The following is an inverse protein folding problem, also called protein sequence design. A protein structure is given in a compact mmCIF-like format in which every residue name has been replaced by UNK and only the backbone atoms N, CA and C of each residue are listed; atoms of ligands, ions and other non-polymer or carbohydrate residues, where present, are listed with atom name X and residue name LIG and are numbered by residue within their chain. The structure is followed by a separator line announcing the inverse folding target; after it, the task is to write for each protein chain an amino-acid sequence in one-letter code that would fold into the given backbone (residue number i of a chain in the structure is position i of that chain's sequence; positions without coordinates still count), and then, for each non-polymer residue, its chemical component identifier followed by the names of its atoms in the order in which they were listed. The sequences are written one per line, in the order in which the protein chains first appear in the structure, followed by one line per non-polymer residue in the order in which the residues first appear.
data_IF_280786906658
#
_entry.id   IF_280786906658
#
_cell.length_a   1.000
_cell.length_b   1.000
_cell.length_c   1.000
_cell.angle_alpha   90.00
_cell.angle_beta   90.00
_cell.angle_gamma   90.00
#
_symmetry.space_group_name_H-M   'P 1'
#
loop_
_entity.id
_entity.type
_entity.pdbx_description
1 polymer ?
#
# COMPACT_ATOMS: atom_id res chain seq x y z
N UNK A 1 -33.37 -22.00 -17.12
CA UNK A 1 -32.73 -20.31 -16.72
C UNK A 1 -31.91 -20.47 -15.68
N UNK A 2 -30.99 -19.82 -16.52
CA UNK A 2 -29.62 -19.49 -15.76
C UNK A 2 -29.62 -18.37 -15.31
N UNK A 3 -29.76 -18.40 -14.02
CA UNK A 3 -29.76 -17.03 -13.12
C UNK A 3 -28.26 -16.33 -13.49
N UNK A 4 -27.65 -15.49 -14.15
CA UNK A 4 -26.48 -14.67 -14.27
C UNK A 4 -26.42 -14.08 -12.68
N UNK A 5 -25.52 -14.34 -12.05
CA UNK A 5 -25.11 -13.71 -10.76
C UNK A 5 -24.61 -12.85 -11.10
N UNK A 6 -24.91 -11.47 -11.46
CA UNK A 6 -24.33 -10.27 -11.29
C UNK A 6 -23.36 -10.29 -10.11
N UNK A 7 -22.22 -10.37 -10.09
CA UNK A 7 -21.01 -10.02 -9.01
C UNK A 7 -20.93 -8.72 -9.04
N UNK A 8 -22.08 -7.79 -8.04
CA UNK A 8 -21.39 -6.54 -7.60
C UNK A 8 -20.36 -6.57 -7.06
N UNK A 9 -18.95 -6.13 -7.46
CA UNK A 9 -18.30 -5.69 -6.61
C UNK A 9 -18.86 -4.69 -5.42
N UNK A 10 -18.38 -5.45 -4.28
CA UNK A 10 -18.71 -4.26 -3.45
C UNK A 10 -17.47 -4.26 -2.89
N UNK A 11 -17.20 -2.60 -3.26
CA UNK A 11 -16.01 -1.97 -2.56
C UNK A 11 -16.31 -1.65 -1.29
N UNK A 12 -15.37 -2.83 -0.88
CA UNK A 12 -14.98 -2.24 0.97
C UNK A 12 -13.45 -2.48 1.14
N UNK A 13 -12.93 -1.59 2.57
CA UNK A 13 -11.60 -1.35 2.28
C UNK A 13 -11.47 -1.32 3.90
N UNK A 14 -10.10 -2.15 4.26
CA UNK A 14 -10.01 -2.60 5.88
C UNK A 14 -8.07 -1.50 5.82
N UNK A 15 -8.16 -1.30 7.15
CA UNK A 15 -6.67 -1.01 7.53
C UNK A 15 -5.97 -1.96 8.00
N UNK A 16 -4.62 -2.31 7.68
CA UNK A 16 -3.83 -3.34 7.98
C UNK A 16 -2.27 -2.70 8.17
N UNK A 17 -1.37 -3.51 9.41
CA UNK A 17 -0.03 -2.89 10.09
C UNK A 17 0.77 -4.30 9.19
N UNK A 18 2.13 -3.54 8.31
CA UNK A 18 2.51 -5.03 8.15
C UNK A 18 3.09 -5.29 9.34
N UNK A 19 3.47 -6.82 9.12
CA UNK A 19 4.67 -7.29 10.05
C UNK A 19 5.69 -7.46 9.70
N UNK A 20 6.11 -8.59 8.46
CA UNK A 20 6.95 -9.55 7.96
C UNK A 20 6.54 -9.48 7.00
N UNK A 21 7.34 -10.55 6.26
CA UNK A 21 7.57 -11.63 5.16
C UNK A 21 7.98 -12.91 5.28
N UNK A 22 7.39 -13.48 5.19
CA UNK A 22 7.48 -14.93 4.95
C UNK A 22 7.66 -16.03 3.91
N UNK A 23 7.53 -17.11 3.75
CA UNK A 23 7.39 -17.96 2.88
C UNK A 23 6.05 -18.92 3.08
N UNK A 24 5.76 -19.50 2.18
CA UNK A 24 4.32 -20.48 2.49
C UNK A 24 4.36 -21.58 1.70
N UNK A 25 4.78 -22.72 1.55
CA UNK A 25 4.21 -24.23 0.75
C UNK A 25 3.35 -24.23 0.36
N UNK A 26 2.90 -24.36 -1.07
CA UNK A 26 1.83 -24.56 -1.84
C UNK A 26 2.00 -25.37 -3.24
N UNK A 27 2.26 -26.76 -2.20
CA UNK A 27 2.68 -27.92 -2.79
C UNK A 27 4.21 -27.52 -3.19
N UNK A 28 4.72 -28.29 -4.29
CA UNK A 28 6.17 -27.89 -4.57
C UNK A 28 6.75 -26.78 -4.58
N UNK A 29 5.64 -25.59 -4.29
CA UNK A 29 6.51 -24.09 -4.71
C UNK A 29 6.71 -23.63 -3.21
N UNK A 30 7.58 -22.94 -2.80
CA UNK A 30 7.80 -22.06 -1.73
C UNK A 30 7.07 -20.39 -2.39
N UNK A 31 6.07 -19.88 -2.54
CA UNK A 31 5.61 -18.85 -2.22
C UNK A 31 6.00 -17.92 -1.52
N UNK A 32 6.82 -16.79 -2.15
CA UNK A 32 6.95 -15.76 -0.93
C UNK A 32 5.74 -14.79 -0.40
N UNK A 33 5.44 -14.04 0.77
CA UNK A 33 4.21 -13.78 1.53
C UNK A 33 4.54 -12.59 1.90
N UNK A 34 3.78 -11.55 2.26
CA UNK A 34 3.78 -10.61 3.06
C UNK A 34 3.05 -10.76 4.06
N UNK A 35 3.03 -10.81 5.75
CA UNK A 35 2.40 -10.78 6.58
C UNK A 35 1.67 -9.76 6.84
N UNK A 36 0.40 -9.33 7.02
CA UNK A 36 -0.33 -8.28 7.38
C UNK A 36 -1.57 -8.57 8.61
N UNK A 37 -1.05 -7.72 9.99
CA UNK A 37 -2.10 -8.05 10.63
C UNK A 37 -2.89 -6.59 10.36
N UNK A 38 -4.58 -7.22 10.88
CA UNK A 38 -5.51 -6.21 10.88
C UNK A 38 -5.88 -5.88 12.46
N UNK A 39 -5.75 -4.54 12.82
CA UNK A 39 -5.82 -4.29 14.39
C UNK A 39 -7.30 -4.31 14.89
N UNK A 40 -7.80 -4.22 15.91
CA UNK A 40 -8.80 -3.68 16.19
C UNK A 40 -9.48 -2.89 15.81
N UNK A 41 -10.60 -2.80 14.37
CA UNK A 41 -10.83 -1.90 13.48
C UNK A 41 -12.81 -1.72 14.13
N UNK A 42 -12.90 -0.61 14.19
CA UNK A 42 -14.11 0.27 14.84
C UNK A 42 -14.87 1.34 13.57
N UNK A 43 -16.03 1.36 13.43
CA UNK A 43 -16.30 2.19 12.04
C UNK A 43 -16.59 3.78 13.19
N UNK A 44 -15.68 4.58 13.07
CA UNK A 44 -15.75 5.84 13.60
C UNK A 44 -17.27 6.88 13.14
N UNK A 45 -17.26 6.92 11.98
CA UNK A 45 -18.52 7.52 11.11
C UNK A 45 -18.32 6.93 9.52
N UNK A 46 -19.84 6.96 9.58
CA UNK A 46 -20.06 6.79 8.28
C UNK A 46 -20.74 8.22 7.72
N UNK A 47 -19.65 8.28 6.19
CA UNK A 47 -20.09 9.57 5.26
C UNK A 47 -21.38 8.82 4.29
N UNK A 48 -22.02 9.62 3.84
CA UNK A 48 -23.02 9.39 3.14
C UNK A 48 -23.29 10.88 2.33
N UNK A 49 -23.42 10.08 0.56
CA UNK A 49 -23.53 11.04 -0.28
C UNK A 49 -24.36 12.48 -0.50
N UNK A 50 -25.21 12.11 0.56
CA UNK A 50 -26.44 13.28 1.03
C UNK A 50 -25.51 14.46 1.45
N UNK A 51 -24.79 14.40 2.89
CA UNK A 51 -24.25 15.17 3.50
C UNK A 51 -22.60 15.77 3.13
N UNK A 52 -21.91 14.74 3.03
CA UNK A 52 -20.39 14.36 2.73
C UNK A 52 -20.42 14.75 1.66
N UNK A 53 -21.03 14.60 0.32
CA UNK A 53 -21.12 14.78 -1.48
C UNK A 53 -20.26 12.94 -1.71
N UNK A 54 -19.89 12.03 -1.22
CA UNK A 54 -19.33 10.72 -1.36
C UNK A 54 -19.53 9.88 -0.29
N UNK A 55 -19.52 8.29 -0.45
CA UNK A 55 -19.54 7.14 0.37
C UNK A 55 -18.75 7.13 1.11
N UNK A 56 -18.52 7.03 2.38
CA UNK A 56 -17.31 6.37 2.83
C UNK A 56 -17.22 5.96 4.39
N UNK A 57 -16.57 4.92 4.61
CA UNK A 57 -16.84 4.36 6.49
C UNK A 57 -14.92 5.14 6.61
N UNK A 58 -15.28 5.85 7.86
CA UNK A 58 -14.23 6.16 8.48
C UNK A 58 -13.86 4.78 9.76
N UNK A 59 -12.84 4.13 9.68
CA UNK A 59 -12.53 3.44 10.18
C UNK A 59 -11.13 3.29 10.97
N UNK A 60 -11.64 3.43 12.48
CA UNK A 60 -10.51 3.55 13.95
C UNK A 60 -9.54 2.24 13.71
N UNK A 61 -8.35 2.46 13.68
CA UNK A 61 -7.37 1.21 13.76
C UNK A 61 -6.76 1.64 15.51
N UNK A 62 -7.50 0.78 16.45
CA UNK A 62 -7.09 0.54 18.00
C UNK A 62 -5.71 -0.12 18.11
N UNK A 63 -4.97 0.20 18.83
CA UNK A 63 -3.80 -0.13 19.59
C UNK A 63 -4.67 -1.47 20.97
N UNK A 64 -3.85 -2.34 21.52
CA UNK A 64 -4.00 -3.12 22.03
C UNK A 64 -4.82 -2.65 23.53
N UNK A 65 -4.11 -0.99 23.70
CA UNK A 65 -4.90 -0.49 24.68
C UNK A 65 -6.36 0.10 24.53
N UNK A 66 -7.29 -0.14 23.55
CA UNK A 66 -7.93 0.57 23.08
C UNK A 66 -7.98 1.88 22.05
N UNK A 67 -6.46 2.77 22.73
CA UNK A 67 -6.34 4.08 21.78
C UNK A 67 -6.46 3.91 20.23
N UNK A 68 -7.22 4.80 19.35
CA UNK A 68 -6.70 5.14 17.73
C UNK A 68 -5.53 5.27 17.98
N UNK A 69 -5.17 4.67 17.28
CA UNK A 69 -3.59 4.71 16.28
C UNK A 69 -3.24 5.59 14.80
N UNK A 70 -4.50 5.25 13.89
CA UNK A 70 -4.83 5.57 13.09
C UNK A 70 -6.05 5.28 12.68
N UNK A 71 -6.67 6.64 11.94
CA UNK A 71 -8.08 6.85 11.47
C UNK A 71 -7.75 7.15 10.00
N UNK A 72 -8.29 6.19 9.10
CA UNK A 72 -8.61 6.33 7.71
C UNK A 72 -9.87 5.93 7.15
N UNK A 73 -10.09 7.05 5.64
CA UNK A 73 -11.27 6.89 5.22
C UNK A 73 -11.44 5.75 4.17
N UNK A 74 -12.23 4.61 3.84
CA UNK A 74 -12.01 3.61 3.13
C UNK A 74 -13.68 3.92 2.17
N UNK A 75 -13.52 3.29 1.13
CA UNK A 75 -14.80 3.04 -0.01
C UNK A 75 -15.77 2.51 1.13
N UNK A 76 -16.46 2.70 0.39
CA UNK A 76 -18.31 2.44 1.44
C UNK A 76 -19.20 1.90 0.31
N UNK A 77 -19.75 0.81 -0.03
CA UNK A 77 -21.03 0.79 -0.70
C UNK A 77 -21.74 0.71 0.85
N UNK A 78 -23.00 1.50 0.24
CA UNK A 78 -24.34 2.42 1.01
C UNK A 78 -25.42 0.50 0.94
N UNK A 79 -24.64 -0.92 0.05
CA UNK A 79 -25.96 -1.78 0.39
C UNK A 79 -25.41 -2.53 1.29
N UNK A 80 -24.39 -2.70 2.18
CA UNK A 80 -24.32 -3.38 3.34
C UNK A 80 -24.85 -2.37 4.76
N UNK A 81 -25.38 -2.50 5.29
CA UNK A 81 -25.89 -1.96 6.38
C UNK A 81 -24.79 -1.87 7.68
N UNK A 82 -24.61 -0.72 7.87
CA UNK A 82 -22.87 -0.73 9.02
C UNK A 82 -23.71 0.33 10.08
N UNK A 83 -22.92 -0.13 11.33
CA UNK A 83 -23.42 1.00 12.27
C UNK A 83 -22.45 2.00 12.94
N UNK A 84 -22.18 3.12 13.19
CA UNK A 84 -21.15 3.45 13.79
C UNK A 84 -21.19 3.22 15.57
N UNK A 85 -19.28 2.58 15.50
CA UNK A 85 -18.95 1.41 16.47
C UNK A 85 -19.15 0.19 16.04
N UNK A 86 -19.75 -0.56 15.08
CA UNK A 86 -19.23 -1.59 14.34
C UNK A 86 -17.99 -1.93 14.24
N UNK A 87 -17.53 -3.33 14.52
CA UNK A 87 -16.44 -4.13 14.61
C UNK A 87 -16.22 -4.57 13.31
N UNK A 88 -14.91 -4.07 12.71
CA UNK A 88 -14.62 -5.13 11.41
C UNK A 88 -13.09 -5.80 12.12
N UNK A 89 -13.17 -6.77 11.11
CA UNK A 89 -12.39 -8.33 11.04
C UNK A 89 -11.43 -8.42 9.72
N UNK A 90 -10.64 -8.79 10.10
CA UNK A 90 -10.17 -9.62 8.91
C UNK A 90 -10.92 -11.00 8.21
N UNK A 91 -12.15 -10.93 8.70
CA UNK A 91 -13.45 -12.19 8.21
C UNK A 91 -13.64 -11.72 7.34
N UNK A 92 -14.11 -10.61 6.67
CA UNK A 92 -14.22 -9.29 5.53
C UNK A 92 -13.77 -9.72 4.76
N UNK A 93 -12.49 -10.29 4.55
CA UNK A 93 -11.57 -10.46 3.39
C UNK A 93 -11.50 -12.07 2.56
N UNK A 94 -12.83 -12.78 3.55
CA UNK A 94 -13.29 -14.30 3.09
C UNK A 94 -13.43 -14.36 1.61
N UNK A 95 -13.43 -14.82 1.05
CA UNK A 95 -13.87 -15.28 -0.44
C UNK A 95 -13.04 -14.48 -1.39
N UNK A 96 -11.98 -13.08 -1.06
CA UNK A 96 -11.61 -12.11 -1.91
C UNK A 96 -10.46 -12.82 -2.45
N UNK A 97 -10.47 -13.26 -3.60
CA UNK A 97 -9.17 -13.77 -4.15
C UNK A 97 -8.10 -12.13 -4.76
N UNK A 98 -8.40 -11.11 -4.51
CA UNK A 98 -6.96 -10.33 -4.80
C UNK A 98 -7.68 -8.97 -4.26
N UNK A 99 -6.68 -8.01 -3.84
CA UNK A 99 -6.61 -6.81 -3.37
C UNK A 99 -6.11 -5.30 -3.56
N UNK A 100 -6.45 -4.50 -4.13
CA UNK A 100 -5.90 -3.34 -4.24
C UNK A 100 -5.38 -3.29 -2.78
N UNK A 101 -4.15 -2.76 -3.05
CA UNK A 101 -3.11 -2.28 -2.52
C UNK A 101 -2.60 -1.02 -1.89
N UNK A 102 -2.76 0.21 -1.03
CA UNK A 102 -1.76 1.00 -0.73
C UNK A 102 -1.19 1.61 0.78
N UNK A 103 -0.05 1.96 0.18
CA UNK A 103 0.82 2.20 1.47
C UNK A 103 1.74 3.06 1.15
N UNK A 104 2.85 3.68 2.05
CA UNK A 104 3.84 4.78 1.78
C UNK A 104 4.96 4.05 1.75
N UNK A 105 5.71 4.34 0.98
CA UNK A 105 7.06 3.17 0.80
C UNK A 105 8.50 3.30 1.54
N UNK A 106 9.53 2.42 2.02
CA UNK A 106 10.22 3.04 2.97
C UNK A 106 11.06 4.77 2.24
N UNK A 107 11.43 5.05 3.24
CA UNK A 107 11.89 6.31 3.11
C UNK A 107 13.65 6.29 3.22
N UNK A 108 14.21 6.99 2.14
CA UNK A 108 15.02 6.74 1.88
C UNK A 108 16.82 8.28 2.30
N UNK A 109 15.43 9.27 2.42
CA UNK A 109 15.90 10.21 2.58
C UNK A 109 16.62 11.14 1.04
N UNK A 110 17.51 12.23 1.15
CA UNK A 110 17.87 12.42 -0.46
C UNK A 110 19.15 12.26 -0.51
N UNK A 111 18.89 11.53 -1.48
CA UNK A 111 20.22 10.49 -2.53
C UNK A 111 20.28 10.99 -3.97
N UNK A 112 21.68 10.66 -4.32
CA UNK A 112 22.18 10.86 -5.22
C UNK A 112 21.32 10.61 -6.45
N UNK A 113 22.21 11.07 -7.73
CA UNK A 113 21.16 10.19 -8.91
C UNK A 113 21.27 8.68 -9.12
N UNK A 114 22.45 7.98 -8.71
CA UNK A 114 23.02 6.81 -8.80
C UNK A 114 21.95 5.93 -8.22
N UNK A 115 21.83 5.92 -6.89
CA UNK A 115 20.85 5.21 -5.87
C UNK A 115 19.52 5.38 -6.12
N UNK A 116 19.26 7.01 -6.94
CA UNK A 116 17.85 7.06 -6.75
C UNK A 116 17.51 6.40 -8.40
N UNK A 117 18.04 6.88 -9.31
CA UNK A 117 18.03 6.30 -11.11
C UNK A 117 18.49 5.75 -11.68
N UNK A 118 19.60 4.73 -10.88
CA UNK A 118 20.40 3.43 -11.54
C UNK A 118 21.06 4.57 -12.40
N UNK A 119 22.17 5.56 -12.31
CA UNK A 119 22.93 6.27 -13.28
C UNK A 119 23.99 5.53 -12.60
N UNK A 120 24.85 4.89 -13.99
CA UNK A 120 25.98 4.69 -14.33
C UNK A 120 27.04 5.13 -13.62
N UNK A 121 27.21 6.45 -13.31
CA UNK A 121 27.71 6.92 -13.01
C UNK A 121 29.59 7.61 -14.07
N UNK A 122 31.15 7.78 -14.05
CA UNK A 122 31.48 7.81 -14.75
C UNK A 122 32.81 6.62 -14.07
N UNK A 123 33.99 7.16 -14.95
CA UNK A 123 35.41 6.00 -14.46
C UNK A 123 35.97 6.57 -13.03
N UNK A 124 36.35 5.37 -12.39
CA UNK A 124 36.42 5.33 -10.69
C UNK A 124 38.94 5.54 -10.83
N UNK A 125 38.91 5.80 -11.70
CA UNK A 125 40.40 6.26 -12.62
C UNK A 125 40.68 6.53 -13.54
N UNK A 126 41.62 6.31 -14.09
CA UNK A 126 42.31 7.22 -15.30
C UNK A 126 42.52 8.51 -15.37
N UNK A 127 42.79 8.93 -14.12
CA UNK A 127 42.76 10.44 -13.53
C UNK A 127 41.41 10.98 -13.93
N UNK A 128 39.88 10.29 -13.91
CA UNK A 128 38.46 11.02 -14.26
C UNK A 128 38.32 11.62 -12.54
N UNK A 129 37.36 13.14 -12.66
CA UNK A 129 37.01 13.06 -11.28
C UNK A 129 35.54 13.20 -11.57
N UNK A 130 35.07 12.36 -12.71
CA UNK A 130 33.64 12.07 -12.70
C UNK A 130 33.16 10.80 -12.01
N UNK A 131 33.52 10.93 -11.05
CA UNK A 131 32.99 9.21 -10.10
C UNK A 131 31.37 9.13 -10.27
N UNK A 132 30.54 10.38 -9.17
CA UNK A 132 29.15 9.83 -8.69
C UNK A 132 28.14 10.82 -9.57
N UNK A 133 28.94 11.82 -10.35
CA UNK A 133 28.34 12.98 -10.80
C UNK A 133 27.40 12.66 -11.45
N UNK A 134 25.83 13.78 -11.57
CA UNK A 134 24.77 13.87 -12.08
C UNK A 134 25.17 13.50 -13.73
N UNK A 135 26.03 14.17 -14.44
CA UNK A 135 26.31 14.49 -15.46
C UNK A 135 25.92 15.70 -16.57
N UNK A 136 25.80 15.67 -17.59
CA UNK A 136 24.74 17.04 -18.38
C UNK A 136 23.19 16.67 -17.91
N UNK A 137 23.05 18.09 -17.57
CA UNK A 137 21.64 18.59 -17.09
C UNK A 137 21.00 19.21 -18.44
N UNK A 138 21.31 19.08 -19.62
CA UNK A 138 20.72 19.39 -21.22
C UNK A 138 21.47 20.47 -21.80
N UNK A 139 21.40 20.98 -23.11
CA UNK A 139 21.71 21.46 -24.03
C UNK A 139 21.83 23.26 -23.82
N UNK A 140 22.31 24.08 -24.39
CA UNK A 140 22.15 25.34 -24.23
C UNK A 140 20.50 25.60 -24.49
N UNK A 141 20.25 25.16 -25.69
CA UNK A 141 18.22 25.27 -25.77
C UNK A 141 17.87 24.30 -25.37
N UNK A 142 16.27 24.36 -24.83
CA UNK A 142 16.25 25.42 -24.06
C UNK A 142 17.04 25.88 -22.67
N UNK A 143 17.00 27.30 -22.50
CA UNK A 143 18.15 27.78 -21.42
C UNK A 143 17.32 27.24 -19.65
N UNK A 144 16.85 26.02 -19.76
CA UNK A 144 16.25 25.41 -18.32
C UNK A 144 16.60 23.65 -19.18
N UNK A 145 16.10 23.16 -17.59
CA UNK A 145 16.68 21.58 -17.24
C UNK A 145 14.90 21.55 -17.73
N UNK A 146 14.60 20.71 -18.63
CA UNK A 146 13.22 19.94 -18.97
C UNK A 146 12.69 19.59 -17.90
N UNK A 147 11.57 19.46 -17.69
CA UNK A 147 10.33 18.86 -16.60
C UNK A 147 10.80 17.32 -16.48
N UNK A 148 10.61 16.73 -15.51
CA UNK A 148 10.85 15.24 -15.43
C UNK A 148 12.11 14.59 -15.80
N UNK A 149 13.32 15.89 -15.86
CA UNK A 149 14.98 15.24 -15.98
C UNK A 149 15.24 14.50 -14.45
N UNK A 150 15.57 13.40 -14.74
CA UNK A 150 16.12 12.41 -13.27
C UNK A 150 17.10 13.43 -12.74
N UNK A 151 17.15 13.67 -11.68
CA UNK A 151 18.17 14.37 -10.72
C UNK A 151 18.39 13.75 -9.37
N UNK A 152 18.94 14.43 -8.17
CA UNK A 152 19.25 13.91 -6.88
C UNK A 152 18.06 14.38 -6.26
N UNK A 153 17.41 14.06 -5.23
CA UNK A 153 16.36 14.75 -4.42
C UNK A 153 15.99 13.75 -3.55
N UNK A 154 14.65 13.65 -2.81
CA UNK A 154 13.96 12.70 -1.73
C UNK A 154 13.79 11.32 -2.23
N UNK A 155 14.03 10.67 -1.80
CA UNK A 155 13.61 9.13 -2.41
C UNK A 155 13.08 8.49 -1.47
N UNK A 156 11.77 7.63 -1.79
CA UNK A 156 10.90 7.00 -1.04
C UNK A 156 9.97 8.12 0.00
N UNK A 157 9.59 7.50 0.85
CA UNK A 157 8.36 7.75 1.56
C UNK A 157 7.62 8.93 0.71
N UNK A 158 7.03 7.97 -0.35
CA UNK A 158 5.73 8.03 -1.52
C UNK A 158 4.70 7.36 -1.52
N UNK A 159 3.60 7.35 -1.46
CA UNK A 159 2.05 6.47 -1.61
C UNK A 159 2.94 5.84 -2.72
N UNK A 160 2.53 4.34 -2.38
CA UNK A 160 2.52 3.27 -3.75
C UNK A 160 1.16 2.83 -3.82
N UNK A 161 0.65 2.62 -4.89
CA UNK A 161 -0.53 1.93 -4.75
C UNK A 161 -0.57 0.37 -5.74
N UNK A 162 -0.60 -0.81 -5.42
CA UNK A 162 -0.42 -1.75 -6.23
C UNK A 162 -1.80 -2.48 -6.38
N UNK A 163 -2.05 -2.56 -7.64
CA UNK A 163 -3.75 -2.61 -8.15
C UNK A 163 -4.26 -4.11 -7.73
N UNK A 164 -3.35 -5.00 -8.17
CA UNK A 164 -3.76 -6.40 -7.59
C UNK A 164 -2.92 -7.38 -7.25
N UNK A 165 -3.17 -7.69 -5.66
CA UNK A 165 -2.22 -8.50 -5.28
C UNK A 165 -2.93 -9.75 -4.65
N UNK A 166 -2.96 -11.00 -5.22
CA UNK A 166 -3.41 -12.10 -4.83
C UNK A 166 -3.25 -12.19 -2.83
N UNK A 167 -4.48 -12.90 -2.54
CA UNK A 167 -5.08 -13.23 -0.96
C UNK A 167 -4.38 -14.44 -0.97
N UNK A 168 -3.04 -15.38 -0.21
CA UNK A 168 -2.61 -16.38 -0.12
C UNK A 168 -3.81 -17.25 1.07
N UNK A 169 -3.28 -16.52 2.43
CA UNK A 169 -4.15 -17.05 3.51
C UNK A 169 -4.63 -16.07 4.40
N UNK A 170 -5.83 -16.29 5.11
CA UNK A 170 -6.52 -15.70 5.48
C UNK A 170 -6.43 -16.68 7.16
N UNK A 171 -6.17 -16.17 8.32
CA UNK A 171 -6.25 -16.58 9.88
C UNK A 171 -6.74 -15.71 10.69
N UNK A 172 -7.90 -15.71 10.99
CA UNK A 172 -9.08 -15.31 11.50
C UNK A 172 -8.32 -15.23 13.23
N UNK A 173 -7.86 -16.37 13.97
CA UNK A 173 -7.51 -16.27 15.43
C UNK A 173 -6.42 -15.27 15.51
N UNK A 174 -5.31 -14.95 14.67
CA UNK A 174 -4.01 -14.09 14.88
C UNK A 174 -4.71 -12.48 14.37
N UNK A 175 -5.99 -12.68 13.00
CA UNK A 175 -6.41 -11.15 12.85
C UNK A 175 -5.11 -11.29 11.76
N UNK A 176 -4.58 -12.01 11.18
CA UNK A 176 -3.63 -11.89 9.86
C UNK A 176 -4.04 -12.12 8.47
N UNK A 177 -3.62 -11.53 7.44
CA UNK A 177 -3.82 -11.96 6.15
C UNK A 177 -2.83 -11.70 5.39
N UNK A 178 -2.16 -12.55 4.65
CA UNK A 178 -0.88 -13.29 3.85
C UNK A 178 -1.23 -12.64 2.66
N UNK A 179 -0.33 -12.19 2.04
CA UNK A 179 -0.39 -11.38 0.67
C UNK A 179 0.44 -11.81 0.31
N UNK A 180 0.05 -12.24 -1.30
CA UNK A 180 1.68 -12.74 -2.21
C UNK A 180 2.57 -11.87 -2.51
N UNK A 181 3.99 -11.62 -2.30
CA UNK A 181 5.03 -10.94 -2.67
C UNK A 181 5.31 -9.86 -2.08
N UNK A 182 5.95 -8.69 -2.34
CA UNK A 182 6.28 -7.75 -1.37
C UNK A 182 5.55 -6.81 -1.23
N UNK A 183 5.29 -6.22 -0.09
CA UNK A 183 4.44 -4.94 0.32
C UNK A 183 5.43 -3.62 0.56
N UNK A 184 4.91 -2.62 -0.21
CA UNK A 184 5.92 -1.50 0.33
C UNK A 184 5.48 -0.83 1.69
N UNK A 185 6.46 -0.26 2.22
CA UNK A 185 6.68 0.42 3.60
C UNK A 185 7.85 -0.68 4.32
N UNK A 186 7.90 -0.02 5.51
CA UNK A 186 8.63 -0.57 6.69
C UNK A 186 7.82 -1.10 7.75
N UNK A 187 8.28 -2.38 8.40
CA UNK A 187 7.71 -2.54 9.37
C UNK A 187 6.71 -2.40 10.32
N UNK A 188 5.82 -2.11 10.71
CA UNK A 188 4.54 -1.71 11.71
C UNK A 188 4.44 -0.46 10.52
N UNK A 189 4.27 -0.62 9.57
CA UNK A 189 3.53 0.88 8.49
C UNK A 189 2.23 0.17 8.26
N UNK A 190 1.22 1.24 8.18
CA UNK A 190 -0.31 0.92 7.83
C UNK A 190 -0.46 0.71 6.34
N UNK A 191 -0.88 0.17 5.80
CA UNK A 191 -1.53 -0.44 4.47
C UNK A 191 -2.95 -0.39 4.67
N UNK A 192 -3.42 -0.20 3.35
CA UNK A 192 -5.03 0.35 2.80
C UNK A 192 -4.84 -0.73 1.87
N UNK A 193 -5.75 -1.59 2.35
CA UNK A 193 -6.71 -2.77 1.29
C UNK A 193 -8.37 -2.26 0.96
N UNK A 194 -8.46 -2.97 -0.17
CA UNK A 194 -9.65 -2.16 -0.66
C UNK A 194 -9.76 -3.54 -1.71
N UNK A 195 -11.06 -3.95 -1.88
CA UNK A 195 -11.45 -4.99 -2.33
C UNK A 195 -12.87 -5.26 -2.96
#
# INVERSE_FOLDING_TARGET
MSVSASFFFYMSGLVAQKISMTQIARGDALVPVTLLRVPQLSVAQIKTAEKDGYSALVLDAKNKKGKTVKRKEVPYDTAVAMNVGDALDVGTLEGVAEVKLTSVSKGKGFTGAMKRWNFAGGPGGHGSKFHRALGSIGTRKPRRTKPGKKMHGRHGNKTVTLQSVPVELIDRENNIVALRGPVPGAMNTFVYLVF
#
